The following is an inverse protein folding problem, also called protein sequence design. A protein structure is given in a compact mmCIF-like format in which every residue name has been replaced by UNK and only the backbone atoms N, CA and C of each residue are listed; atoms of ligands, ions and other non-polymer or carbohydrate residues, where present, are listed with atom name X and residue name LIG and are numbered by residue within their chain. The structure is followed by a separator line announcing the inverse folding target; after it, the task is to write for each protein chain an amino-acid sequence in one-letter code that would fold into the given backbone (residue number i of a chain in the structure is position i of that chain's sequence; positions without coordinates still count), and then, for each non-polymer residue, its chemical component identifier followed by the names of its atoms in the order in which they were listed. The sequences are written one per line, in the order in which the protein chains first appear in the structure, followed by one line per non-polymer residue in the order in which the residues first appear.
data_IF_456260250774
#
_entry.id   IF_456260250774
#
_cell.length_a   1.000
_cell.length_b   1.000
_cell.length_c   1.000
_cell.angle_alpha   90.00
_cell.angle_beta   90.00
_cell.angle_gamma   90.00
#
_symmetry.space_group_name_H-M   'P 1'
#
loop_
_entity.id
_entity.type
_entity.pdbx_description
1 polymer ?
#
# COMPACT_ATOMS: atom_id res chain seq x y z
N UNK A 1 12.60 11.89 4.47
CA UNK A 1 12.34 10.12 4.11
C UNK A 1 12.33 8.92 5.06
N UNK A 2 12.34 9.07 6.17
CA UNK A 2 11.52 8.37 7.61
C UNK A 2 10.53 8.06 8.35
N UNK A 3 9.90 9.38 7.68
CA UNK A 3 8.58 9.05 8.13
C UNK A 3 7.81 8.13 7.68
N UNK A 4 6.88 7.79 8.91
CA UNK A 4 5.53 6.17 7.98
C UNK A 4 4.71 6.81 7.51
N UNK A 5 4.51 6.47 5.83
CA UNK A 5 4.00 7.12 5.36
C UNK A 5 2.21 7.10 5.74
N UNK A 6 1.43 8.40 5.93
CA UNK A 6 -0.12 8.76 6.63
C UNK A 6 -1.11 9.41 5.41
N UNK A 7 -2.29 9.21 5.92
CA UNK A 7 -2.83 10.18 5.04
C UNK A 7 -3.18 11.80 5.68
N UNK A 8 -2.82 11.69 6.86
CA UNK A 8 -2.77 13.02 7.80
C UNK A 8 -1.49 13.98 7.22
N UNK A 9 -0.23 13.57 6.83
CA UNK A 9 1.18 13.60 6.20
C UNK A 9 0.93 14.43 4.79
N UNK A 10 -0.16 13.82 4.50
CA UNK A 10 0.02 13.93 2.66
C UNK A 10 0.82 13.56 1.74
N UNK A 11 1.92 12.20 2.56
CA UNK A 11 3.18 11.81 1.83
C UNK A 11 2.88 10.40 1.55
N UNK A 12 1.60 10.25 0.85
CA UNK A 12 1.27 8.65 0.29
C UNK A 12 0.73 9.09 -1.26
N UNK A 13 1.54 8.16 -2.09
CA UNK A 13 0.34 7.88 -3.28
C UNK A 13 -0.57 6.98 -3.05
N UNK A 14 -1.66 7.40 -3.81
CA UNK A 14 -3.31 6.93 -3.58
C UNK A 14 -3.26 5.91 -5.26
N UNK A 15 -3.86 4.79 -4.58
CA UNK A 15 -4.22 3.92 -6.27
C UNK A 15 -5.57 4.77 -6.52
N UNK A 16 -6.03 5.30 -6.34
CA UNK A 16 -7.08 6.24 -7.18
C UNK A 16 -6.20 8.09 -7.56
N UNK A 17 -5.35 7.96 -7.50
CA UNK A 17 -4.30 9.37 -7.46
C UNK A 17 -4.64 9.92 -8.97
N UNK A 18 -4.75 10.94 -9.32
CA UNK A 18 -4.94 11.49 -10.74
C UNK A 18 -3.07 11.19 -11.73
N UNK A 19 -3.21 11.25 -12.84
CA UNK A 19 -1.74 11.49 -13.49
C UNK A 19 -1.01 12.27 -13.13
N UNK A 20 -1.68 13.30 -12.80
CA UNK A 20 -0.52 14.50 -12.29
C UNK A 20 -0.63 14.93 -10.92
N UNK A 21 -1.39 14.41 -10.08
CA UNK A 21 -1.58 14.08 -8.48
C UNK A 21 -0.30 12.90 -8.21
N UNK A 22 0.17 12.13 -8.78
CA UNK A 22 1.21 10.99 -8.94
C UNK A 22 2.23 12.08 -9.30
N UNK A 23 2.61 12.59 -10.09
CA UNK A 23 3.18 13.12 -10.75
C UNK A 23 4.10 14.13 -9.86
N UNK A 24 2.99 15.25 -9.42
CA UNK A 24 3.26 16.04 -8.14
C UNK A 24 3.43 15.86 -6.68
N UNK A 25 3.35 14.01 -6.77
CA UNK A 25 3.65 13.64 -4.95
C UNK A 25 5.49 13.46 -5.68
N UNK A 26 5.93 12.51 -6.68
CA UNK A 26 6.39 12.30 -6.72
C UNK A 26 8.02 13.27 -6.92
N UNK A 27 7.47 14.12 -7.73
CA UNK A 27 8.31 15.22 -8.15
C UNK A 27 8.62 16.14 -6.38
N UNK A 28 7.69 16.13 -5.72
CA UNK A 28 8.18 16.23 -4.07
C UNK A 28 8.74 15.48 -3.55
N UNK A 29 8.67 14.35 -3.47
CA UNK A 29 9.66 13.35 -2.63
C UNK A 29 11.13 13.59 -2.14
N UNK A 30 11.18 13.23 -1.14
CA UNK A 30 12.80 13.25 -0.66
C UNK A 30 13.28 12.57 -1.17
N UNK A 31 14.91 13.42 -1.44
CA UNK A 31 16.07 12.84 -2.05
C UNK A 31 16.70 12.57 -0.79
N UNK A 32 18.60 12.92 -1.54
CA UNK A 32 19.75 13.37 -0.77
C UNK A 32 19.61 15.19 -0.34
N UNK A 33 19.87 15.88 1.10
CA UNK A 33 19.78 17.14 0.83
C UNK A 33 21.19 17.10 0.78
N UNK A 34 22.18 16.17 0.47
CA UNK A 34 23.80 17.21 0.41
C UNK A 34 23.86 16.70 -1.15
N UNK A 35 22.98 16.33 -2.15
CA UNK A 35 23.13 16.38 -3.58
C UNK A 35 22.89 17.74 -3.87
N UNK A 36 23.07 18.93 -4.17
CA UNK A 36 23.10 19.77 -4.28
C UNK A 36 23.11 20.35 -6.15
N UNK A 37 23.81 19.82 -6.58
CA UNK A 37 24.59 20.08 -7.98
C UNK A 37 24.51 18.50 -8.75
N UNK A 38 23.71 18.45 -9.50
CA UNK A 38 24.05 17.23 -10.48
C UNK A 38 25.33 16.54 -10.33
N UNK A 39 26.56 17.36 -10.60
CA UNK A 39 28.20 16.80 -10.29
C UNK A 39 27.93 16.24 -8.98
N UNK A 40 27.32 16.29 -7.69
CA UNK A 40 27.58 15.51 -6.25
C UNK A 40 27.60 14.54 -6.69
N UNK A 41 28.16 13.97 -5.93
CA UNK A 41 27.94 12.27 -5.46
C UNK A 41 26.68 12.15 -4.66
N UNK A 42 25.32 11.35 -4.71
CA UNK A 42 24.36 11.00 -4.37
C UNK A 42 24.59 10.03 -3.56
N UNK A 43 23.95 9.68 -2.47
CA UNK A 43 23.25 8.90 -1.57
C UNK A 43 22.23 8.04 -2.07
N UNK A 44 21.82 6.97 -2.13
CA UNK A 44 20.61 5.92 -2.72
C UNK A 44 20.08 5.67 -1.16
N UNK A 45 20.81 4.78 0.05
CA UNK A 45 20.12 4.64 1.02
C UNK A 45 19.69 5.91 1.50
N UNK A 46 17.82 5.03 1.81
CA UNK A 46 17.18 5.99 2.81
C UNK A 46 16.41 7.14 1.42
N UNK A 47 17.08 7.47 0.34
CA UNK A 47 16.07 8.10 -0.80
C UNK A 47 14.79 7.71 -1.05
N UNK A 48 13.91 7.49 -0.80
CA UNK A 48 12.43 7.56 -1.02
C UNK A 48 12.32 7.27 -2.84
N UNK A 49 12.88 8.19 -3.46
CA UNK A 49 12.86 7.39 -5.34
C UNK A 49 13.27 6.28 -5.23
N UNK A 50 14.70 6.03 -4.51
CA UNK A 50 14.76 4.64 -5.03
C UNK A 50 14.11 3.26 -4.71
N UNK A 51 13.50 3.63 -3.21
CA UNK A 51 12.67 3.11 -2.52
C UNK A 51 12.16 2.37 -3.36
N UNK A 52 11.17 3.19 -3.98
CA UNK A 52 10.40 3.04 -5.12
C UNK A 52 10.82 2.22 -6.29
N UNK A 53 11.46 2.69 -6.55
CA UNK A 53 12.30 1.98 -8.10
C UNK A 53 12.40 0.34 -7.57
N UNK A 54 13.30 0.35 -6.47
CA UNK A 54 13.53 -1.34 -5.99
C UNK A 54 12.06 -1.81 -5.79
N UNK A 55 11.02 -1.32 -5.58
CA UNK A 55 10.00 -1.71 -5.52
C UNK A 55 8.67 -2.09 -6.79
N UNK A 56 9.12 -1.51 -8.03
CA UNK A 56 8.02 -1.04 -8.97
C UNK A 56 8.97 -1.03 -10.38
N UNK A 57 10.47 -0.95 -9.72
CA UNK A 57 11.01 -0.96 -11.87
C UNK A 57 11.56 -2.46 -11.90
N UNK A 58 11.32 -2.37 -12.93
CA UNK A 58 11.94 -3.55 -13.87
C UNK A 58 12.71 -3.42 -15.06
N UNK A 59 13.56 -3.99 -15.42
CA UNK A 59 14.93 -3.38 -16.80
C UNK A 59 13.72 -3.46 -18.09
N UNK A 60 12.30 -3.98 -18.30
CA UNK A 60 11.33 -3.59 -19.17
C UNK A 60 11.10 -1.82 -19.13
N UNK A 61 11.31 -1.49 -18.24
CA UNK A 61 10.96 0.01 -17.67
C UNK A 61 12.24 0.60 -18.09
N UNK A 62 13.59 0.43 -18.13
CA UNK A 62 14.34 0.78 -18.52
C UNK A 62 14.88 0.99 -19.91
N UNK A 63 14.34 0.19 -20.97
CA UNK A 63 14.48 -0.09 -22.53
C UNK A 63 13.19 1.13 -23.09
N UNK A 64 12.26 0.88 -22.37
CA UNK A 64 11.26 2.03 -22.20
C UNK A 64 11.49 3.28 -21.88
N UNK A 65 11.77 3.49 -20.86
CA UNK A 65 11.82 4.82 -20.53
C UNK A 65 13.29 5.85 -20.25
N UNK A 66 13.94 4.79 -20.15
CA UNK A 66 15.63 5.56 -20.15
C UNK A 66 16.60 4.56 -20.51
N UNK A 67 16.56 4.38 -21.74
CA UNK A 67 17.89 3.04 -22.28
C UNK A 67 18.77 3.35 -22.41
N UNK A 68 19.76 4.92 -21.74
CA UNK A 68 20.93 4.95 -21.51
C UNK A 68 21.31 4.16 -20.11
N UNK A 69 20.72 3.16 -19.49
CA UNK A 69 20.65 1.93 -18.60
C UNK A 69 20.06 1.04 -18.80
N UNK A 70 21.02 -0.45 -18.34
CA UNK A 70 20.70 -1.47 -18.82
C UNK A 70 19.40 -2.21 -17.22
N UNK A 71 20.07 -1.29 -16.33
CA UNK A 71 18.84 -2.04 -15.17
C UNK A 71 19.00 -0.81 -14.17
N UNK A 72 18.12 -1.35 -12.80
CA UNK A 72 18.36 -0.41 -11.60
C UNK A 72 19.88 -0.03 -11.26
N UNK A 73 20.34 -1.03 -11.06
CA UNK A 73 21.99 -0.92 -10.62
C UNK A 73 23.24 -0.08 -10.49
N UNK A 74 22.93 -0.19 -12.52
CA UNK A 74 23.59 0.69 -13.21
C UNK A 74 23.06 2.42 -13.20
N UNK A 75 21.38 2.73 -12.85
CA UNK A 75 21.03 3.75 -12.72
C UNK A 75 21.61 4.40 -11.03
N UNK A 76 21.69 3.55 -9.46
CA UNK A 76 22.21 3.58 -8.64
C UNK A 76 23.59 3.86 -8.55
N UNK A 77 24.08 3.37 -9.34
CA UNK A 77 25.81 3.43 -9.55
C UNK A 77 26.31 4.91 -10.11
N UNK A 78 25.49 5.03 -10.82
CA UNK A 78 25.64 6.79 -12.00
C UNK A 78 25.31 7.58 -10.83
N UNK A 79 24.08 7.51 -9.83
CA UNK A 79 23.44 8.22 -8.67
C UNK A 79 24.78 8.89 -7.81
N UNK A 80 25.45 7.91 -7.55
CA UNK A 80 26.68 7.49 -6.07
C UNK A 80 27.55 8.17 -7.05
N UNK A 81 27.98 8.50 -8.53
CA UNK A 81 29.30 8.45 -8.45
C UNK A 81 29.10 10.38 -8.67
N UNK A 82 27.99 10.83 -8.92
CA UNK A 82 27.53 11.98 -9.01
C UNK A 82 27.41 12.49 -10.92
N UNK A 83 26.99 12.92 -11.65
CA UNK A 83 26.65 13.31 -12.55
C UNK A 83 25.02 13.21 -13.12
N UNK A 84 23.98 12.78 -12.30
CA UNK A 84 22.67 12.51 -12.12
C UNK A 84 21.49 13.14 -11.62
N UNK A 85 21.14 14.03 -12.21
CA UNK A 85 20.07 14.86 -10.95
C UNK A 85 18.76 14.22 -10.65
N UNK A 86 18.42 14.62 -9.70
CA UNK A 86 16.83 14.08 -8.62
C UNK A 86 16.13 14.08 -9.46
N UNK A 87 15.72 14.73 -10.77
CA UNK A 87 14.79 15.53 -11.52
C UNK A 87 14.81 14.44 -12.56
N UNK A 88 15.36 13.87 -13.21
CA UNK A 88 15.90 12.82 -14.12
C UNK A 88 15.76 11.60 -13.54
N UNK A 89 15.73 10.96 -11.77
CA UNK A 89 15.64 9.99 -11.45
C UNK A 89 14.18 9.97 -11.36
N UNK A 90 13.61 11.06 -10.20
CA UNK A 90 11.93 11.13 -10.31
C UNK A 90 10.97 11.19 -11.53
N UNK A 91 11.58 11.79 -12.73
CA UNK A 91 10.40 11.80 -14.05
C UNK A 91 10.70 10.11 -14.26
N UNK A 92 11.93 9.47 -14.39
CA UNK A 92 11.77 8.19 -14.66
C UNK A 92 10.52 7.52 -13.77
N UNK A 93 11.30 7.37 -12.40
CA UNK A 93 9.68 6.74 -11.30
C UNK A 93 8.43 7.33 -11.15
N UNK A 94 8.30 8.66 -12.28
CA UNK A 94 7.00 8.75 -12.46
C UNK A 94 6.77 7.77 -13.85
N UNK A 95 7.24 7.79 -14.84
CA UNK A 95 6.28 6.81 -15.64
C UNK A 95 6.52 5.55 -15.65
N UNK A 96 7.26 5.17 -14.72
CA UNK A 96 7.35 3.66 -14.42
C UNK A 96 5.90 3.41 -12.85
N UNK A 97 5.67 4.31 -12.42
CA UNK A 97 4.34 4.39 -11.57
C UNK A 97 3.13 5.06 -12.50
N UNK A 98 3.38 5.56 -13.22
CA UNK A 98 1.82 5.90 -14.43
C UNK A 98 1.73 4.44 -14.92
N UNK A 99 2.42 3.57 -15.24
CA UNK A 99 2.75 2.50 -15.77
C UNK A 99 1.65 1.60 -14.86
N UNK A 100 2.11 1.41 -13.92
CA UNK A 100 1.55 0.17 -12.91
C UNK A 100 0.29 0.80 -12.19
N UNK A 101 -0.13 2.18 -11.88
CA UNK A 101 -1.62 2.56 -11.83
C UNK A 101 -2.44 2.52 -12.81
N UNK A 102 -1.88 3.04 -14.10
CA UNK A 102 -3.00 2.93 -15.50
C UNK A 102 -4.39 1.81 -15.48
N UNK A 103 -3.61 0.44 -15.32
CA UNK A 103 -4.68 -0.10 -15.19
C UNK A 103 -5.29 -0.20 -13.75
N UNK A 104 -5.39 0.09 -12.46
CA UNK A 104 -6.00 0.38 -11.64
C UNK A 104 -6.73 1.24 -11.80
N UNK A 105 -6.61 2.63 -12.56
CA UNK A 105 -7.38 3.87 -12.44
C UNK A 105 -8.08 3.34 -13.69
N UNK A 106 -8.28 2.70 -14.83
CA UNK A 106 -8.93 2.31 -15.55
C UNK A 106 -9.96 1.04 -15.41
N UNK A 107 -9.76 0.34 -14.07
CA UNK A 107 -10.53 -0.57 -13.63
C UNK A 107 -11.52 0.51 -13.11
N UNK A 108 -10.96 1.57 -11.99
CA UNK A 108 -11.53 2.12 -11.32
C UNK A 108 -13.12 2.87 -11.67
N UNK A 109 -12.34 3.45 -12.79
CA UNK A 109 -13.44 3.95 -13.42
C UNK A 109 -14.57 3.12 -14.54
N UNK A 110 -14.26 1.54 -14.34
CA UNK A 110 -15.40 1.07 -14.99
C UNK A 110 -15.95 0.51 -13.72
N UNK A 111 -15.83 0.70 -12.52
CA UNK A 111 -16.57 0.19 -11.36
C UNK A 111 -17.55 1.45 -10.43
N UNK A 112 -16.68 2.19 -11.19
CA UNK A 112 -17.30 3.72 -10.47
C UNK A 112 -19.62 3.52 -10.84
N UNK A 113 -19.41 3.25 -12.56
CA UNK A 113 -20.51 2.61 -13.12
C UNK A 113 -21.08 2.08 -12.62
N UNK A 114 -20.87 0.96 -11.72
CA UNK A 114 -21.50 -0.26 -11.18
C UNK A 114 -21.62 -0.23 -10.21
N UNK A 115 -21.35 0.81 -8.86
CA UNK A 115 -22.58 1.00 -7.75
C UNK A 115 -22.97 -0.01 -7.00
N UNK A 116 -24.33 -0.63 -8.06
CA UNK A 116 -24.81 -1.60 -7.30
C UNK A 116 -24.48 -3.15 -7.22
N UNK A 117 -23.23 -3.68 -7.80
CA UNK A 117 -22.20 -4.68 -8.26
C UNK A 117 -21.46 -4.33 -6.83
N UNK A 118 -20.96 -3.18 -6.70
CA UNK A 118 -19.69 -3.39 -5.85
C UNK A 118 -20.23 -3.44 -4.52
N UNK A 119 -21.64 -2.86 -4.14
CA UNK A 119 -22.75 -3.28 -3.04
C UNK A 119 -22.63 -4.94 -2.44
N UNK A 120 -23.24 -5.24 -3.82
CA UNK A 120 -23.20 -6.50 -3.36
C UNK A 120 -21.97 -7.41 -3.36
N UNK A 121 -20.77 -7.31 -3.95
CA UNK A 121 -19.79 -7.44 -3.65
C UNK A 121 -19.55 -7.47 -2.14
N UNK A 122 -19.47 -6.39 -1.59
CA UNK A 122 -19.15 -6.32 0.36
C UNK A 122 -20.15 -6.66 0.72
N UNK A 123 -21.53 -7.11 0.69
CA UNK A 123 -22.46 -7.61 1.51
C UNK A 123 -21.84 -9.49 1.52
N UNK A 124 -21.79 -9.82 0.15
CA UNK A 124 -21.18 -11.20 0.05
C UNK A 124 -19.77 -11.21 1.09
N UNK A 125 -18.85 -10.51 0.82
CA UNK A 125 -17.76 -10.45 1.88
C UNK A 125 -17.34 -10.29 3.03
N UNK A 126 -18.89 -9.69 3.54
CA UNK A 126 -19.60 -9.07 5.11
C UNK A 126 -19.72 -10.19 5.28
N UNK A 127 -20.77 -11.16 4.89
CA UNK A 127 -21.11 -12.53 5.42
C UNK A 127 -20.42 -13.67 5.87
N UNK A 128 -19.09 -13.92 4.65
CA UNK A 128 -17.63 -14.70 4.66
C UNK A 128 -16.87 -14.20 5.72
N UNK A 129 -16.82 -13.17 6.43
CA UNK A 129 -16.33 -12.49 7.38
C UNK A 129 -16.80 -12.51 8.59
N UNK A 130 -18.02 -12.67 8.47
CA UNK A 130 -19.47 -12.71 9.82
C UNK A 130 -19.10 -14.18 10.14
N UNK A 131 -19.39 -14.68 9.48
CA UNK A 131 -18.93 -16.46 10.08
C UNK A 131 -18.02 -16.85 10.87
N UNK A 132 -16.37 -16.47 9.94
CA UNK A 132 -15.66 -16.33 11.08
C UNK A 132 -15.33 -15.51 12.04
N UNK A 133 -15.55 -14.95 12.17
CA UNK A 133 -15.70 -13.71 13.03
C UNK A 133 -16.84 -14.51 14.21
N UNK A 134 -17.92 -14.78 13.97
CA UNK A 134 -18.61 -15.69 14.99
C UNK A 134 -18.34 -16.29 15.16
N UNK A 135 -17.71 -17.86 15.01
CA UNK A 135 -17.09 -18.95 15.45
C UNK A 135 -16.14 -18.82 16.22
N UNK A 136 -14.56 -17.56 15.78
CA UNK A 136 -13.87 -17.35 16.89
C UNK A 136 -14.44 -16.55 18.16
N UNK A 137 -15.59 -15.97 17.87
CA UNK A 137 -16.36 -15.22 18.98
C UNK A 137 -16.87 -16.44 19.81
N UNK A 138 -17.13 -16.93 19.52
CA UNK A 138 -18.12 -18.38 20.12
C UNK A 138 -17.01 -19.00 21.01
N UNK A 139 -15.68 -19.68 20.58
CA UNK A 139 -14.85 -20.01 20.74
C UNK A 139 -14.08 -19.29 21.94
N UNK A 140 -13.83 -18.13 22.11
CA UNK A 140 -13.49 -17.07 22.97
C UNK A 140 -14.47 -17.06 24.41
N UNK A 141 -15.94 -16.67 23.82
CA UNK A 141 -16.85 -16.75 25.08
C UNK A 141 -16.85 -18.63 25.39
N UNK A 142 -16.54 -19.47 24.72
CA UNK A 142 -16.67 -21.04 25.37
C UNK A 142 -15.32 -20.98 26.52
N UNK A 143 -13.80 -20.64 25.83
CA UNK A 143 -12.89 -20.59 26.75
C UNK A 143 -12.67 -19.53 28.04
N UNK A 144 -13.69 -18.32 28.02
CA UNK A 144 -13.96 -17.38 29.08
C UNK A 144 -14.90 -17.97 29.70
N UNK A 145 -15.76 -18.57 29.44
CA UNK A 145 -17.21 -19.35 30.09
C UNK A 145 -18.01 -17.61 30.40
N UNK A 146 -18.26 -17.42 29.46
CA UNK A 146 -19.12 -15.86 29.32
C UNK A 146 -20.18 -16.50 28.41
N UNK A 147 -20.33 -17.22 27.99
CA UNK A 147 -21.86 -18.17 27.33
C UNK A 147 -22.89 -18.49 27.85
N UNK A 148 -23.18 -17.24 29.02
CA UNK A 148 -24.57 -18.13 29.88
C UNK A 148 -25.49 -19.07 28.89
N UNK A 149 -26.13 -18.14 28.24
CA UNK A 149 -27.70 -18.21 27.67
C UNK A 149 -26.85 -19.64 27.25
N UNK A 150 -26.36 -19.91 26.52
CA UNK A 150 -25.75 -21.30 25.61
C UNK A 150 -25.17 -22.53 26.75
N UNK A 151 -24.83 -21.74 27.99
CA UNK A 151 -24.21 -23.37 29.15
C UNK A 151 -25.63 -23.95 29.35
N UNK A 152 -26.01 -25.07 28.83
CA UNK A 152 -27.09 -26.17 29.57
C UNK A 152 -26.74 -26.34 30.98
N UNK A 153 -25.47 -26.73 30.61
CA UNK A 153 -24.75 -27.69 32.22
C UNK A 153 -25.05 -26.41 33.78
N UNK A 154 -24.72 -25.13 33.33
CA UNK A 154 -24.95 -23.53 34.27
C UNK A 154 -26.14 -23.71 34.49
N UNK A 155 -26.92 -23.62 33.63
CA UNK A 155 -28.52 -23.46 33.88
C UNK A 155 -28.96 -24.13 34.75
N UNK A 156 -28.77 -25.54 34.59
CA UNK A 156 -29.22 -26.70 35.37
C UNK A 156 -28.97 -26.67 36.54
N UNK A 157 -27.47 -26.62 36.69
CA UNK A 157 -27.14 -26.14 38.54
C UNK A 157 -27.65 -24.64 38.84
N UNK A 158 -27.78 -23.94 38.00
CA UNK A 158 -28.43 -22.85 38.93
C UNK A 158 -29.95 -23.33 39.26
N UNK A 159 -30.75 -23.78 38.46
CA UNK A 159 -32.25 -24.27 38.62
C UNK A 159 -32.00 -25.18 39.79
N UNK A 160 -31.63 -26.39 40.14
CA UNK A 160 -31.60 -27.14 41.09
C UNK A 160 -30.94 -26.30 42.56
N UNK A 161 -30.12 -25.48 42.38
CA UNK A 161 -29.49 -24.06 43.42
C UNK A 161 -30.39 -23.84 43.95
N UNK A 162 -31.65 -23.29 42.95
CA UNK A 162 -32.79 -21.95 44.00
C UNK A 162 -34.16 -22.56 43.65
N UNK A 163 -34.17 -24.15 43.45
CA UNK A 163 -35.69 -24.71 43.22
C UNK A 163 -36.35 -24.94 44.78
N UNK A 164 -36.22 -24.39 45.79
CA UNK A 164 -36.11 -24.19 46.66
C UNK A 164 -37.32 -23.05 47.18
#
# INVERSE_FOLDING_TARGET
GKAKMSKSLGNCIYLSDSEEEVRQKIMGMYTDPNHLKVSDPGQVEGNSVFTYLDAFCTDEHFEKYLPDYKNLDELKDHYRRGGLGDVKVKKFLNAVMQEELAPIRARRKELEKKIPEIYEILYKGSIEAEKVAAQTLKEVKDAMKINYFEDQQLIREQTARFAE
#
